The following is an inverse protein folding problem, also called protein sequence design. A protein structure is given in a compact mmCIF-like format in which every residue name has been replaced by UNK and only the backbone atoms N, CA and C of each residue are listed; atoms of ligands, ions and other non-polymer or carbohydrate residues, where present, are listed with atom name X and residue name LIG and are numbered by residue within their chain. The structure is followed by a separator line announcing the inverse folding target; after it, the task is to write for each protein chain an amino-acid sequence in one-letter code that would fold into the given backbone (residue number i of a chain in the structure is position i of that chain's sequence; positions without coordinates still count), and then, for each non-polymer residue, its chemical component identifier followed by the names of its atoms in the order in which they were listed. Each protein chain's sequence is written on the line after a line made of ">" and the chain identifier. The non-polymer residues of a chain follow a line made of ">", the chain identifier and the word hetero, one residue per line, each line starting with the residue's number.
data_IF_412227599927
#
_entry.id   IF_412227599927
#
_cell.length_a   1.000
_cell.length_b   1.000
_cell.length_c   1.000
_cell.angle_alpha   90.00
_cell.angle_beta   90.00
_cell.angle_gamma   90.00
#
_symmetry.space_group_name_H-M   'P 1'
#
loop_
_entity.id
_entity.type
_entity.pdbx_description
1 polymer ?
#
# COMPACT_ATOMS: atom_id res chain seq x y z
N UNK A 1 -13.79 -1.77 -12.86
CA UNK A 1 -13.71 -1.95 -11.89
C UNK A 1 -12.76 -3.02 -11.18
N UNK A 2 -11.76 -2.77 -9.63
CA UNK A 2 -10.67 -3.41 -9.63
C UNK A 2 -11.38 -4.10 -8.60
N UNK A 3 -10.59 -5.33 -7.87
CA UNK A 3 -11.27 -5.71 -7.11
C UNK A 3 -11.17 -5.27 -5.35
N UNK A 4 -10.27 -4.34 -5.08
CA UNK A 4 -10.38 -3.50 -4.40
C UNK A 4 -11.67 -2.74 -4.16
N UNK A 5 -11.81 -1.83 -5.25
CA UNK A 5 -12.76 -0.79 -5.04
C UNK A 5 -14.05 -1.63 -4.94
N UNK A 6 -14.14 -2.22 -5.46
CA UNK A 6 -15.43 -3.18 -5.74
C UNK A 6 -15.76 -3.74 -4.46
N UNK A 7 -14.95 -4.43 -3.30
CA UNK A 7 -15.37 -4.51 -2.26
C UNK A 7 -15.71 -3.51 -1.24
N UNK A 8 -14.92 -2.80 -1.15
CA UNK A 8 -14.57 -1.36 -0.81
C UNK A 8 -15.64 -0.85 -0.94
N UNK A 9 -16.72 -0.59 -2.39
CA UNK A 9 -18.26 -0.06 -2.16
C UNK A 9 -18.97 -0.65 -1.85
N UNK A 10 -18.80 -2.15 -1.90
CA UNK A 10 -19.87 -3.04 -1.17
C UNK A 10 -20.15 -2.85 0.70
N UNK A 11 -19.02 -2.52 1.20
CA UNK A 11 -18.23 -2.28 2.56
C UNK A 11 -19.16 -1.38 3.08
N UNK A 12 -18.98 -0.12 2.23
CA UNK A 12 -19.62 1.15 2.37
C UNK A 12 -20.68 1.41 2.21
N UNK A 13 -21.91 0.27 1.29
CA UNK A 13 -22.92 0.45 1.14
C UNK A 13 -23.70 -0.36 2.01
N UNK A 14 -22.80 -0.64 3.42
CA UNK A 14 -23.65 -0.60 4.51
C UNK A 14 -24.03 0.49 5.70
N UNK A 15 -23.79 1.66 5.05
CA UNK A 15 -23.66 2.59 5.95
C UNK A 15 -22.83 3.36 6.87
N UNK A 16 -21.55 2.04 7.11
CA UNK A 16 -20.61 2.16 8.17
C UNK A 16 -18.70 2.79 6.98
N UNK A 17 -18.56 3.72 8.23
CA UNK A 17 -17.28 3.82 7.62
C UNK A 17 -16.08 2.73 7.43
N UNK A 18 -14.85 2.75 6.95
CA UNK A 18 -13.79 2.27 6.31
C UNK A 18 -12.55 1.75 6.98
N UNK A 19 -12.17 0.84 7.53
CA UNK A 19 -11.12 0.84 8.24
C UNK A 19 -10.37 0.01 7.41
N UNK A 20 -9.31 0.41 7.19
CA UNK A 20 -7.81 0.15 6.69
C UNK A 20 -6.66 0.32 7.66
N UNK A 21 -6.09 -0.84 8.05
CA UNK A 21 -4.99 -0.86 9.04
C UNK A 21 -3.71 -1.11 8.48
N UNK A 22 -2.83 -0.23 8.84
CA UNK A 22 -1.27 -0.27 8.05
C UNK A 22 -0.41 -1.50 8.94
N UNK A 23 0.34 -2.41 8.54
CA UNK A 23 1.49 -2.98 9.08
C UNK A 23 2.88 -3.16 8.67
N UNK A 24 3.80 -3.47 8.68
CA UNK A 24 4.87 -3.76 8.04
C UNK A 24 5.40 -4.61 8.16
N UNK A 25 5.19 -5.29 6.89
CA UNK A 25 5.54 -6.74 6.52
C UNK A 25 7.14 -6.87 7.16
N UNK A 26 7.14 -8.22 7.51
CA UNK A 26 8.26 -8.78 8.57
C UNK A 26 8.72 -8.48 9.85
N UNK A 27 7.77 -7.53 10.51
CA UNK A 27 8.34 -6.68 11.82
C UNK A 27 6.85 -7.48 12.72
N UNK A 28 7.20 -7.05 14.37
CA UNK A 28 9.02 -7.65 14.51
C UNK A 28 9.50 -8.92 14.28
N UNK A 29 8.95 -10.02 13.29
CA UNK A 29 9.27 -10.84 12.78
C UNK A 29 7.77 -11.46 12.31
N UNK A 30 8.42 -12.47 11.56
CA UNK A 30 7.54 -13.09 9.82
C UNK A 30 6.22 -13.58 11.17
N UNK A 31 6.61 -14.49 11.78
CA UNK A 31 5.59 -15.52 12.21
C UNK A 31 4.67 -14.58 13.26
N UNK A 32 5.14 -12.85 14.08
CA UNK A 32 4.10 -11.95 14.57
C UNK A 32 3.67 -11.15 13.25
N UNK A 33 4.12 -11.13 11.88
CA UNK A 33 3.43 -10.28 11.43
C UNK A 33 2.12 -11.03 10.74
N UNK A 34 2.58 -12.58 10.43
CA UNK A 34 1.31 -13.70 9.39
C UNK A 34 -0.32 -13.41 10.82
N UNK A 35 0.23 -13.79 12.40
CA UNK A 35 -0.58 -13.41 13.44
C UNK A 35 -1.50 -12.59 13.28
N UNK A 36 -0.87 -11.27 12.60
CA UNK A 36 -1.29 -9.82 13.18
C UNK A 36 -2.11 -9.61 12.36
N UNK A 37 -1.75 -9.42 10.92
CA UNK A 37 -1.98 -9.91 9.68
C UNK A 37 -3.66 -10.40 9.81
N UNK A 38 -3.58 -11.86 10.06
CA UNK A 38 -4.77 -12.30 10.35
C UNK A 38 -5.94 -11.98 11.48
N UNK A 39 -5.22 -11.50 12.25
CA UNK A 39 -6.51 -10.92 13.43
C UNK A 39 -6.67 -9.40 13.09
N UNK A 40 -6.09 -8.97 12.37
CA UNK A 40 -6.66 -7.49 11.49
C UNK A 40 -7.74 -7.24 10.61
N UNK A 41 -7.65 -8.28 10.03
CA UNK A 41 -8.20 -8.58 8.86
C UNK A 41 -9.19 -9.27 8.97
N UNK A 42 -9.79 -9.66 9.85
CA UNK A 42 -11.34 -10.31 11.21
C UNK A 42 -11.79 -8.87 10.89
N UNK A 43 -11.07 -7.76 11.20
CA UNK A 43 -12.06 -6.46 11.43
C UNK A 43 -12.21 -5.19 10.60
N UNK A 44 -11.11 -5.50 9.57
CA UNK A 44 -10.87 -4.55 8.41
C UNK A 44 -11.43 -4.70 7.12
N UNK A 45 -11.50 -3.63 6.18
CA UNK A 45 -12.10 -3.53 5.12
C UNK A 45 -11.07 -4.08 3.82
N UNK A 46 -9.66 -3.50 4.09
CA UNK A 46 -8.62 -3.51 3.79
C UNK A 46 -7.58 -3.79 4.58
N UNK A 47 -6.33 -3.91 4.07
CA UNK A 47 -5.01 -4.19 4.71
C UNK A 47 -4.30 -3.50 3.99
N UNK A 48 -3.36 -2.53 4.39
CA UNK A 48 -2.11 -1.67 3.98
C UNK A 48 -0.66 -2.21 4.38
N UNK A 49 0.39 -2.70 3.62
CA UNK A 49 1.25 -3.74 3.83
C UNK A 49 2.79 -3.33 3.12
N UNK A 50 3.20 -2.49 4.27
CA UNK A 50 4.22 -1.76 4.50
C UNK A 50 5.57 -2.44 3.91
N UNK A 51 5.51 -2.54 2.66
CA UNK A 51 7.20 -2.90 2.17
C UNK A 51 8.28 -2.20 2.97
N UNK A 52 9.28 -2.93 3.86
CA UNK A 52 10.40 -2.12 4.73
C UNK A 52 11.30 -2.00 3.63
N UNK A 53 12.05 -0.48 3.69
CA UNK A 53 12.79 0.20 3.07
C UNK A 53 13.81 0.58 3.71
N UNK A 54 15.28 0.67 3.08
CA UNK A 54 16.37 0.99 3.99
C UNK A 54 16.46 2.89 4.29
N UNK A 55 16.23 3.47 3.25
CA UNK A 55 15.46 5.31 3.41
C UNK A 55 13.98 5.44 3.32
N UNK A 56 13.69 5.24 4.36
CA UNK A 56 12.10 5.56 4.87
C UNK A 56 11.87 7.14 4.72
N UNK A 57 11.87 7.83 3.72
CA UNK A 57 11.88 9.36 3.98
C UNK A 57 10.63 10.02 4.48
N UNK A 58 9.64 9.36 4.60
CA UNK A 58 7.92 9.70 4.50
C UNK A 58 7.50 8.71 5.41
N UNK A 59 8.23 8.41 6.55
CA UNK A 59 7.99 7.15 7.70
C UNK A 59 8.50 8.03 8.87
N UNK A 60 7.51 7.96 9.80
CA UNK A 60 7.60 8.45 10.90
C UNK A 60 8.52 7.44 12.09
N UNK A 61 9.40 7.97 13.24
CA UNK A 61 10.08 6.86 13.78
C UNK A 61 9.74 5.57 14.32
N UNK A 62 7.99 5.23 14.30
CA UNK A 62 7.99 4.15 14.89
C UNK A 62 7.92 3.28 13.58
N UNK A 63 7.13 3.49 12.27
CA UNK A 63 7.53 3.05 11.22
C UNK A 63 8.53 2.39 10.45
N UNK A 64 9.56 3.26 10.84
CA UNK A 64 11.05 3.28 10.57
C UNK A 64 11.75 2.30 11.07
N UNK A 65 11.49 2.46 12.49
CA UNK A 65 11.96 1.23 13.31
C UNK A 65 11.41 -0.45 12.75
N UNK A 66 10.29 -0.48 12.99
CA UNK A 66 9.62 -1.79 12.45
C UNK A 66 10.32 -2.19 11.11
N UNK A 67 10.31 -1.39 10.19
CA UNK A 67 11.17 -1.40 8.99
C UNK A 67 12.26 -1.70 9.37
N UNK A 68 13.32 -1.24 9.95
CA UNK A 68 14.51 -1.75 10.67
C UNK A 68 14.59 -3.19 11.28
N UNK A 69 13.81 -3.38 11.82
CA UNK A 69 13.97 -4.95 12.06
C UNK A 69 13.21 -5.85 11.26
N UNK A 70 12.60 -5.70 10.19
CA UNK A 70 12.06 -6.54 9.11
C UNK A 70 13.32 -6.51 8.62
N UNK A 71 13.78 -5.51 7.92
CA UNK A 71 15.25 -5.63 6.94
C UNK A 71 16.29 -6.12 7.93
N UNK A 72 16.66 -5.87 9.22
CA UNK A 72 17.72 -6.85 9.71
C UNK A 72 17.39 -8.42 10.15
N UNK A 73 16.11 -8.74 9.72
CA UNK A 73 15.50 -9.96 9.59
C UNK A 73 16.12 -10.63 8.07
N UNK A 74 16.06 -9.77 7.49
CA UNK A 74 16.90 -10.24 5.83
C UNK A 74 15.52 -10.56 5.45
N UNK A 75 14.23 -9.53 5.94
CA UNK A 75 13.51 -9.14 5.06
C UNK A 75 13.33 -8.00 3.90
N UNK A 76 13.65 -8.10 2.81
CA UNK A 76 13.91 -6.80 1.81
C UNK A 76 11.95 -6.89 1.14
N UNK A 77 11.86 -5.33 0.23
CA UNK A 77 10.71 -4.83 0.20
C UNK A 77 9.55 -6.08 -0.74
N UNK A 78 10.75 -7.07 -1.33
CA UNK A 78 10.10 -8.00 -2.15
C UNK A 78 9.77 -9.27 -1.94
N UNK A 79 10.60 -9.73 -1.04
CA UNK A 79 10.23 -10.69 -0.06
C UNK A 79 9.47 -10.09 0.98
N UNK A 80 9.30 -9.27 1.79
CA UNK A 80 7.84 -8.75 2.68
C UNK A 80 6.58 -8.55 1.73
N UNK A 81 6.51 -8.44 0.74
CA UNK A 81 5.48 -8.45 -0.27
C UNK A 81 4.75 -9.56 -0.38
N UNK A 82 5.82 -11.17 -0.63
CA UNK A 82 5.26 -12.10 -0.97
C UNK A 82 5.36 -12.84 0.56
N UNK A 83 5.34 -13.01 1.81
CA UNK A 83 5.11 -13.10 3.18
C UNK A 83 3.64 -13.73 2.92
N UNK A 84 3.19 -14.69 3.89
CA UNK A 84 2.18 -15.15 3.88
C UNK A 84 1.10 -14.60 4.28
N UNK A 85 0.23 -14.65 3.51
CA UNK A 85 -1.22 -13.42 4.08
C UNK A 85 -2.25 -14.06 2.97
N UNK A 86 -2.02 -15.03 1.80
CA UNK A 86 -3.48 -15.10 0.44
C UNK A 86 -4.54 -15.86 1.54
N UNK A 87 -4.71 -16.52 2.64
CA UNK A 87 -5.43 -17.12 3.48
C UNK A 87 -6.24 -15.75 4.19
N UNK A 88 -6.05 -14.84 4.33
CA UNK A 88 -7.07 -13.44 4.53
C UNK A 88 -7.95 -13.03 3.52
N UNK A 89 -9.38 -12.77 3.72
CA UNK A 89 -10.57 -13.02 3.09
C UNK A 89 -10.31 -10.62 2.82
N UNK A 90 -9.53 -10.30 3.14
CA UNK A 90 -9.51 -8.73 2.69
C UNK A 90 -8.79 -8.24 1.57
N UNK A 91 -8.90 -7.31 0.87
CA UNK A 91 -8.05 -7.01 0.07
C UNK A 91 -7.15 -6.89 0.77
N UNK A 92 -5.47 -6.84 0.07
CA UNK A 92 -4.18 -6.66 0.73
C UNK A 92 -3.51 -5.51 -0.17
N UNK A 93 -3.53 -4.00 -0.02
CA UNK A 93 -2.46 -3.00 -0.79
C UNK A 93 -1.01 -2.92 -0.20
N UNK A 94 -0.23 -3.01 -1.18
CA UNK A 94 1.31 -3.36 -0.77
C UNK A 94 1.50 -1.19 -0.91
N UNK A 95 2.28 -0.43 0.38
CA UNK A 95 2.41 0.65 0.24
C UNK A 95 4.00 0.20 0.53
N UNK A 96 4.93 1.10 -0.76
CA UNK A 96 6.10 0.98 -0.76
C UNK A 96 6.46 2.39 -1.65
N UNK A 97 8.35 2.68 -1.48
CA UNK A 97 8.57 3.66 -2.14
C UNK A 97 9.14 3.44 -3.51
N UNK A 98 8.78 4.18 -4.92
CA UNK A 98 9.30 3.70 -6.02
C UNK A 98 10.42 3.36 -6.38
N UNK A 99 11.52 3.47 -5.53
CA UNK A 99 12.93 2.57 -5.52
C UNK A 99 12.98 1.20 -5.46
N UNK A 100 12.22 0.33 -4.99
CA UNK A 100 12.17 -0.96 -5.19
C UNK A 100 11.10 -1.82 -6.50
N UNK A 101 10.15 -0.37 -6.68
CA UNK A 101 9.76 -0.74 -7.66
C UNK A 101 10.51 -0.78 -9.07
N UNK A 102 11.06 0.47 -9.37
CA UNK A 102 12.30 0.70 -10.39
C UNK A 102 13.26 -0.20 -10.35
N UNK A 103 13.66 -0.32 -9.29
CA UNK A 103 15.52 -1.31 -9.59
C UNK A 103 14.80 -2.79 -10.09
N UNK A 104 13.49 -3.50 -10.08
CA UNK A 104 13.41 -4.77 -10.42
C UNK A 104 12.28 -4.44 -12.12
N UNK A 105 11.81 -3.22 -11.86
CA UNK A 105 11.09 -2.81 -13.33
C UNK A 105 9.46 -2.67 -12.63
N UNK A 106 9.00 -2.06 -13.21
CA UNK A 106 7.06 -1.46 -13.12
C UNK A 106 6.79 -2.90 -13.31
N UNK A 107 6.37 -3.13 -14.26
CA UNK A 107 5.85 -4.59 -14.75
C UNK A 107 6.29 -5.77 -14.02
N UNK A 108 7.43 -6.27 -13.77
CA UNK A 108 7.88 -7.55 -13.31
C UNK A 108 7.29 -7.36 -11.38
N UNK A 109 7.47 -5.93 -10.63
CA UNK A 109 6.96 -5.60 -9.95
C UNK A 109 5.41 -5.74 -9.68
N UNK A 110 4.94 -5.46 -10.70
CA UNK A 110 3.19 -5.98 -10.73
C UNK A 110 2.75 -7.16 -10.51
N UNK A 111 3.25 -7.32 -11.62
CA UNK A 111 3.04 -9.14 -11.78
C UNK A 111 3.35 -9.86 -10.45
N UNK A 112 4.59 -9.49 -9.87
CA UNK A 112 4.66 -10.30 -8.36
C UNK A 112 3.56 -9.81 -7.46
N UNK A 113 3.98 -8.59 -7.11
CA UNK A 113 2.31 -8.12 -6.44
C UNK A 113 0.79 -8.66 -6.58
N UNK A 114 0.44 -8.95 -7.56
CA UNK A 114 -0.45 -9.71 -7.89
C UNK A 114 -0.57 -11.21 -8.12
N UNK A 115 0.63 -11.72 -8.14
CA UNK A 115 0.93 -13.37 -7.38
C UNK A 115 0.65 -13.66 -6.09
N UNK A 116 1.81 -12.42 -5.21
CA UNK A 116 1.20 -12.55 -4.01
C UNK A 116 0.33 -12.43 -3.25
N UNK A 117 -1.13 -11.93 -4.17
CA UNK A 117 -2.08 -11.24 -3.66
C UNK A 117 -2.47 -10.61 -2.99
N UNK A 118 -1.79 -9.17 -3.80
CA UNK A 118 -1.50 -7.53 -3.36
C UNK A 118 -3.35 -7.68 -4.65
N UNK A 119 -3.95 -6.62 -3.95
CA UNK A 119 -5.21 -5.82 -5.04
C UNK A 119 -4.90 -4.80 -5.24
N UNK A 120 -3.83 -3.87 -4.48
CA UNK A 120 -3.28 -2.41 -4.92
C UNK A 120 -1.99 -1.87 -4.84
N UNK A 121 -1.46 -0.81 -5.47
CA UNK A 121 -0.19 -0.33 -4.61
C UNK A 121 -0.83 1.28 -4.09
N UNK A 122 -0.11 1.59 -3.46
CA UNK A 122 0.21 2.77 -2.77
C UNK A 122 2.08 3.16 -2.62
N UNK A 123 1.76 4.49 -3.63
CA UNK A 123 3.36 5.04 -3.99
C UNK A 123 3.68 5.72 -3.18
N UNK A 124 3.89 6.79 -1.93
CA UNK A 124 3.74 7.98 -1.57
C UNK A 124 5.01 8.73 -1.90
N UNK A 125 6.15 8.23 -2.33
CA UNK A 125 7.30 9.14 -3.33
C UNK A 125 6.99 9.55 -5.00
N UNK A 126 5.90 9.02 -5.30
CA UNK A 126 5.74 8.99 -6.44
C UNK A 126 4.63 10.52 -7.21
N UNK A 127 4.95 11.42 -7.59
CA UNK A 127 4.11 12.31 -7.95
C UNK A 127 3.27 11.83 -9.34
N UNK A 128 2.24 12.35 -9.40
CA UNK A 128 1.34 12.36 -10.27
C UNK A 128 1.86 12.68 -11.86
N UNK A 129 2.55 13.30 -12.11
CA UNK A 129 3.52 13.81 -13.07
C UNK A 129 4.67 12.90 -13.99
N UNK A 130 5.27 12.05 -12.64
CA UNK A 130 5.45 10.82 -13.21
C UNK A 130 5.16 9.43 -12.33
N UNK A 131 4.28 9.12 -12.60
CA UNK A 131 3.15 8.14 -12.38
C UNK A 131 2.33 7.53 -13.13
N UNK A 132 2.46 8.03 -14.63
CA UNK A 132 2.18 7.55 -15.78
C UNK A 132 2.19 6.37 -16.08
N UNK A 133 3.74 5.31 -16.26
CA UNK A 133 4.30 4.23 -16.40
C UNK A 133 3.46 3.33 -15.69
N UNK A 134 3.80 3.52 -14.30
CA UNK A 134 3.85 2.46 -13.45
C UNK A 134 1.99 2.72 -13.10
N UNK A 135 1.16 3.70 -13.51
CA UNK A 135 -0.09 3.64 -13.15
C UNK A 135 -0.69 2.44 -14.46
N UNK A 136 0.03 2.41 -15.60
CA UNK A 136 -0.06 1.91 -16.62
C UNK A 136 0.21 -0.01 -16.38
N UNK A 137 1.24 -0.32 -15.59
CA UNK A 137 1.59 -1.50 -15.47
C UNK A 137 0.65 -1.74 -14.12
N UNK A 138 0.44 -1.13 -13.32
CA UNK A 138 -0.64 -1.49 -11.88
C UNK A 138 -2.33 -2.09 -13.07
N UNK A 139 -2.48 -1.38 -14.52
CA UNK A 139 -3.86 -1.17 -14.64
C UNK A 139 -3.63 -2.86 -15.89
N UNK A 140 -2.16 -3.08 -15.88
CA UNK A 140 -2.35 -4.53 -16.77
C UNK A 140 -2.51 -5.37 -15.76
N UNK A 141 -2.04 -5.05 -14.70
CA UNK A 141 -2.04 -6.82 -13.98
C UNK A 141 -3.78 -6.82 -13.30
N UNK A 142 -4.48 -5.56 -13.07
CA UNK A 142 -5.58 -5.81 -13.13
C UNK A 142 -5.41 -5.08 -11.23
N UNK A 143 -4.09 -4.47 -10.90
CA UNK A 143 -4.24 -3.71 -9.48
C UNK A 143 -4.91 -2.32 -9.48
N UNK A 144 -5.17 -2.00 -8.06
CA UNK A 144 -5.88 -0.74 -8.01
C UNK A 144 -4.50 0.12 -8.26
N UNK A 145 -4.77 1.24 -8.38
CA UNK A 145 -4.29 2.77 -7.74
C UNK A 145 -4.77 3.75 -7.14
N UNK A 146 -3.55 3.27 -5.99
CA UNK A 146 -4.00 4.48 -4.87
C UNK A 146 -3.27 5.84 -4.77
N UNK A 147 -3.71 6.95 -5.66
CA UNK A 147 -3.29 8.14 -5.29
C UNK A 147 -3.00 8.95 -4.00
N UNK A 148 -2.64 10.04 -3.75
CA UNK A 148 -2.02 10.77 -2.57
C UNK A 148 -2.28 11.94 -2.59
N UNK A 149 -3.43 12.41 -1.87
CA UNK A 149 -3.11 13.98 -1.83
C UNK A 149 -3.23 14.51 -0.05
N UNK A 150 -2.69 15.79 -0.57
CA UNK A 150 -2.33 16.56 0.90
C UNK A 150 -3.44 17.79 1.08
N UNK A 151 -3.15 18.59 2.24
CA UNK A 151 -3.81 19.63 2.88
C UNK A 151 -3.73 21.02 1.88
N UNK A 152 -2.59 20.53 1.54
CA UNK A 152 -1.91 21.84 0.80
C UNK A 152 -2.09 21.47 -1.14
N UNK A 153 -2.54 20.61 -1.19
CA UNK A 153 -3.22 20.63 -2.89
C UNK A 153 -3.96 21.27 -3.19
N UNK A 154 -3.98 22.37 -4.07
CA UNK A 154 -4.95 22.83 -4.79
C UNK A 154 -6.14 21.93 -5.01
N UNK A 155 -7.64 22.50 -5.03
CA UNK A 155 -8.76 21.80 -5.94
C UNK A 155 -8.35 21.47 -6.99
N UNK A 156 -8.01 21.81 -8.32
CA UNK A 156 -7.78 21.50 -9.76
C UNK A 156 -6.63 20.11 -9.09
N UNK A 157 -5.58 20.23 -8.67
CA UNK A 157 -4.48 19.25 -8.29
C UNK A 157 -5.57 18.13 -7.41
N UNK A 158 -5.73 18.45 -6.53
CA UNK A 158 -6.93 17.17 -6.32
C UNK A 158 -7.99 16.62 -7.17
N UNK A 159 -8.57 17.52 -8.27
CA UNK A 159 -9.44 17.05 -8.94
C UNK A 159 -8.37 15.90 -10.02
N UNK A 160 -6.98 16.41 -10.30
CA UNK A 160 -6.36 15.38 -11.11
C UNK A 160 -5.91 14.52 -10.67
N UNK A 161 -5.46 14.41 -9.51
CA UNK A 161 -4.81 13.17 -8.89
C UNK A 161 -6.26 12.28 -8.56
N UNK A 162 -7.36 12.74 -8.22
CA UNK A 162 -8.86 11.84 -8.16
C UNK A 162 -8.83 11.20 -9.50
N UNK A 163 -8.78 12.37 -10.41
CA UNK A 163 -9.18 11.31 -11.53
C UNK A 163 -8.04 10.16 -12.14
N UNK A 164 -7.19 9.99 -11.38
CA UNK A 164 -5.98 8.64 -11.71
C UNK A 164 -6.63 7.34 -10.94
N UNK A 165 -7.41 7.87 -9.71
CA UNK A 165 -7.49 6.43 -8.79
C UNK A 165 -8.40 5.26 -9.18
N UNK A 166 -8.11 4.02 -8.83
CA UNK A 166 -9.04 3.13 -9.63
C UNK A 166 -8.85 2.16 -8.03
N UNK A 167 -8.69 2.75 -7.45
CA UNK A 167 -8.97 2.02 -5.56
C UNK A 167 -9.25 3.10 -4.90
N UNK A 168 -8.86 3.93 -3.88
CA UNK A 168 -9.30 5.52 -3.34
C UNK A 168 -8.58 5.91 -3.17
N UNK A 169 -8.69 7.63 -2.91
CA UNK A 169 -7.88 8.43 -2.57
C UNK A 169 -7.53 8.44 -1.25
N UNK A 170 -5.87 8.36 -1.06
CA UNK A 170 -5.17 8.41 0.09
C UNK A 170 -5.09 10.13 0.67
N UNK A 171 -5.90 10.74 1.60
CA UNK A 171 -5.70 12.11 2.31
C UNK A 171 -4.53 11.81 2.98
N UNK A 172 -3.99 12.61 3.09
CA UNK A 172 -2.79 12.81 4.01
C UNK A 172 -2.87 13.70 5.60
N UNK A 173 -3.62 13.63 6.33
CA UNK A 173 -3.64 14.04 7.19
C UNK A 173 -2.92 15.41 8.08
N UNK A 174 -1.60 15.36 7.43
CA UNK A 174 -0.31 16.25 8.47
C UNK A 174 0.41 16.46 7.25
N UNK A 175 1.38 17.78 7.45
CA UNK A 175 1.83 17.88 6.52
C UNK A 175 3.49 17.25 7.03
N UNK A 176 3.64 16.46 7.44
CA UNK A 176 4.87 15.58 7.69
C UNK A 176 4.51 14.21 7.79
N UNK A 177 5.65 13.47 8.37
CA UNK A 177 5.65 11.57 8.48
C UNK A 177 4.91 11.03 9.29
N UNK A 178 4.20 9.84 8.38
CA UNK A 178 3.01 9.23 9.43
C UNK A 178 4.18 8.46 10.03
N UNK A 179 3.24 8.45 11.66
CA UNK A 179 3.44 8.02 13.14
C UNK A 179 4.66 7.89 14.07
N UNK A 180 3.97 9.17 13.86
CA UNK A 180 4.59 10.01 15.25
C UNK A 180 4.92 9.69 16.88
#
# INVERSE_FOLDING_TARGET
>A
MTELLRRLEGARGEGRKLLVPYLVAGAPDVDAYVAALRNVAEHADAVEVGLPFSDPLMDGPVIAAAAQRALAGGIGPLGAMELPGQDVDVPRLAMTYYNPIHSVGEEEFCRRARAAGIAGLIVPDLPLEESSSLRAAVAAEGLAWTPLVAPTSSPDRVARIAATATGFVYAVSTLGVTGA
#
